data_IF_343526867993
#
_entry.id   IF_343526867993
#
_cell.length_a   1.000
_cell.length_b   1.000
_cell.length_c   1.000
_cell.angle_alpha   90.00
_cell.angle_beta   90.00
_cell.angle_gamma   90.00
#
_symmetry.space_group_name_H-M   'P 1'
#
loop_
_entity.id
_entity.type
_entity.pdbx_description
1 polymer ?
#
# COMPACT_ATOMS: atom_id res chain seq x y z
N UNK A 1 14.23 6.51 14.83
CA UNK A 1 14.50 7.65 14.22
C UNK A 1 15.02 7.10 13.01
N UNK A 2 15.03 6.98 11.66
CA UNK A 2 15.99 6.40 10.66
C UNK A 2 16.64 7.72 9.84
N UNK A 3 17.60 7.57 9.40
CA UNK A 3 17.93 8.30 8.48
C UNK A 3 17.74 8.26 6.80
N UNK A 4 17.01 9.54 6.78
CA UNK A 4 16.05 9.77 5.65
C UNK A 4 16.75 9.42 4.12
N UNK A 5 18.23 9.74 4.32
CA UNK A 5 18.70 8.55 2.77
C UNK A 5 18.75 7.61 2.26
N UNK A 6 18.35 6.92 3.37
CA UNK A 6 18.21 5.47 2.51
C UNK A 6 16.56 5.04 1.90
N UNK A 7 15.57 5.90 2.25
CA UNK A 7 14.38 4.93 1.69
C UNK A 7 14.13 6.62 0.72
N UNK A 8 14.18 7.54 0.68
CA UNK A 8 13.22 8.35 0.03
C UNK A 8 14.56 8.59 -1.02
N UNK A 9 14.41 9.37 -2.10
CA UNK A 9 15.22 9.33 -3.55
C UNK A 9 15.74 10.75 -3.64
N UNK A 10 15.17 11.58 -2.85
CA UNK A 10 15.96 12.87 -2.37
C UNK A 10 16.99 13.19 -1.25
N UNK A 11 18.08 12.77 -1.51
CA UNK A 11 18.67 13.14 -0.14
C UNK A 11 18.91 14.09 0.46
N UNK A 12 18.60 15.12 -0.43
CA UNK A 12 18.98 16.75 0.53
C UNK A 12 17.56 17.29 1.35
N UNK A 13 16.58 16.62 0.56
CA UNK A 13 15.60 17.75 1.09
C UNK A 13 14.46 16.28 1.52
N UNK A 14 14.12 16.72 2.55
CA UNK A 14 12.56 15.63 3.37
C UNK A 14 11.65 15.89 2.22
N UNK A 15 11.04 14.51 1.57
CA UNK A 15 10.12 14.66 0.80
C UNK A 15 8.70 15.31 2.00
N UNK A 16 7.56 16.21 1.06
CA UNK A 16 6.83 16.42 1.92
C UNK A 16 5.69 15.50 2.72
N UNK A 17 5.60 14.30 2.22
CA UNK A 17 5.33 13.19 3.12
C UNK A 17 5.87 13.05 4.39
N UNK A 18 7.07 13.14 4.89
CA UNK A 18 7.72 11.94 5.53
C UNK A 18 7.59 13.67 7.04
N UNK A 19 7.53 13.03 7.99
CA UNK A 19 8.08 13.91 9.39
C UNK A 19 9.26 13.64 9.20
N UNK A 20 10.17 14.69 9.44
CA UNK A 20 11.54 14.58 9.47
C UNK A 20 11.52 15.89 10.85
N UNK A 21 13.11 15.66 10.75
CA UNK A 21 13.85 16.65 11.91
C UNK A 21 15.26 16.50 11.30
N UNK A 22 16.08 17.96 11.63
CA UNK A 22 17.56 17.96 11.82
C UNK A 22 18.42 17.50 13.10
N UNK A 23 18.88 16.66 13.31
CA UNK A 23 19.62 16.62 14.17
C UNK A 23 21.52 16.76 14.19
N UNK A 24 21.81 18.25 14.51
CA UNK A 24 22.73 18.71 13.98
C UNK A 24 22.96 18.45 12.30
N UNK A 25 23.72 17.58 11.85
CA UNK A 25 24.34 17.58 10.71
C UNK A 25 23.76 15.95 10.19
N UNK A 26 22.39 15.40 10.39
CA UNK A 26 21.87 14.25 10.20
C UNK A 26 20.67 14.84 9.88
N UNK A 27 19.20 14.32 8.90
CA UNK A 27 17.98 14.30 9.19
C UNK A 27 17.82 13.09 9.72
N UNK A 28 16.39 12.90 10.40
CA UNK A 28 16.17 11.67 10.98
C UNK A 28 14.42 12.13 10.53
N UNK A 29 13.93 11.15 10.50
CA UNK A 29 12.52 10.99 10.01
C UNK A 29 11.55 10.16 11.04
N UNK A 30 10.13 10.23 11.17
CA UNK A 30 9.51 9.27 12.22
C UNK A 30 9.24 8.55 10.98
N UNK A 31 9.00 6.60 10.98
CA UNK A 31 9.07 6.01 10.39
C UNK A 31 7.70 5.81 9.59
N UNK A 32 7.73 6.37 8.54
CA UNK A 32 6.89 5.81 7.32
C UNK A 32 5.94 4.81 6.93
N UNK A 33 6.36 3.72 7.31
CA UNK A 33 6.02 2.40 6.84
C UNK A 33 6.96 1.19 8.16
N UNK A 34 6.28 0.21 7.98
CA UNK A 34 7.24 -0.99 9.28
C UNK A 34 8.42 -1.54 8.55
N UNK A 35 8.23 -1.54 6.67
CA UNK A 35 9.23 -2.17 5.90
C UNK A 35 10.64 -2.12 5.73
N UNK A 36 10.81 -0.83 6.23
CA UNK A 36 12.15 -0.70 5.70
C UNK A 36 13.01 -0.64 6.88
N UNK A 37 12.24 -0.30 8.61
CA UNK A 37 12.89 -0.81 9.45
C UNK A 37 13.30 -2.11 9.21
N UNK A 38 12.40 -3.24 8.68
CA UNK A 38 12.20 -4.25 9.23
C UNK A 38 13.65 -4.95 8.39
N UNK A 39 13.43 -4.24 6.60
CA UNK A 39 14.79 -4.50 6.21
C UNK A 39 16.35 -3.85 6.63
N UNK A 40 15.85 -2.78 7.12
CA UNK A 40 17.77 -2.50 7.96
C UNK A 40 18.00 -3.77 8.97
N UNK A 41 16.63 -4.27 10.00
CA UNK A 41 17.18 -5.37 10.92
C UNK A 41 17.69 -6.68 10.50
N UNK A 42 16.99 -6.79 9.32
CA UNK A 42 17.31 -8.09 8.48
C UNK A 42 18.90 -8.25 7.61
N UNK A 43 18.91 -7.11 7.50
CA UNK A 43 20.34 -6.83 6.65
C UNK A 43 21.41 -6.45 7.90
N UNK A 44 21.34 -5.99 9.25
CA UNK A 44 22.06 -6.07 10.09
C UNK A 44 22.24 -7.31 11.00
N UNK A 45 21.50 -8.18 10.79
CA UNK A 45 21.22 -9.59 11.44
C UNK A 45 20.91 -10.50 10.19
N UNK A 46 21.38 -10.72 9.28
CA UNK A 46 21.71 -11.55 7.77
C UNK A 46 21.69 -12.73 8.59
N UNK A 47 23.12 -13.07 9.17
CA UNK A 47 23.59 -14.24 9.27
C UNK A 47 22.93 -14.98 10.46
N UNK A 48 22.34 -14.40 11.29
CA UNK A 48 21.80 -14.73 12.72
C UNK A 48 20.25 -15.29 12.48
N UNK A 49 19.59 -14.82 11.17
CA UNK A 49 18.42 -15.19 11.11
C UNK A 49 18.16 -16.37 10.17
N UNK A 50 17.18 -17.27 10.85
CA UNK A 50 16.58 -18.32 9.85
C UNK A 50 16.17 -17.81 8.38
N UNK A 51 16.15 -18.70 7.73
CA UNK A 51 15.60 -18.37 6.19
C UNK A 51 14.76 -19.46 5.65
N UNK A 52 13.23 -19.46 5.25
CA UNK A 52 12.91 -17.79 5.03
C UNK A 52 11.89 -17.59 6.76
N UNK A 53 12.23 -16.09 6.80
CA UNK A 53 12.26 -15.53 8.01
C UNK A 53 10.86 -14.66 7.99
N UNK A 54 9.32 -15.31 8.71
CA UNK A 54 8.43 -15.21 8.41
C UNK A 54 8.19 -14.32 9.80
N UNK A 55 7.80 -12.89 9.32
CA UNK A 55 7.32 -12.02 10.70
C UNK A 55 5.96 -11.47 10.55
N UNK A 56 5.45 -10.98 11.84
CA UNK A 56 3.90 -10.47 11.52
C UNK A 56 4.80 -8.37 12.81
N UNK A 57 4.15 -7.33 12.66
CA UNK A 57 3.97 -6.78 13.34
C UNK A 57 2.95 -5.48 13.31
N UNK A 58 2.63 -4.89 14.34
CA UNK A 58 1.68 -3.95 15.13
C UNK A 58 2.08 -3.29 15.23
N UNK A 59 2.51 -1.70 14.35
CA UNK A 59 3.07 -0.62 14.95
C UNK A 59 2.58 0.82 14.74
N UNK A 60 2.67 1.87 14.91
CA UNK A 60 2.34 3.23 14.39
C UNK A 60 3.37 4.11 13.64
N UNK A 61 2.65 4.39 12.42
CA UNK A 61 3.30 4.97 11.50
C UNK A 61 3.11 5.89 10.76
N UNK A 62 3.59 7.27 10.37
CA UNK A 62 3.46 8.71 10.66
C UNK A 62 4.12 9.33 9.20
N UNK A 63 2.47 9.56 8.90
CA UNK A 63 2.55 10.07 7.20
C UNK A 63 2.24 11.83 7.12
N UNK A 64 2.89 11.98 6.53
CA UNK A 64 2.60 14.44 6.64
C UNK A 64 1.53 14.33 5.59
N UNK A 65 0.40 13.20 5.31
CA UNK A 65 -0.64 13.71 4.14
C UNK A 65 -1.40 14.38 4.53
N UNK A 66 -2.58 14.42 3.96
CA UNK A 66 -3.92 15.49 4.38
C UNK A 66 -4.76 14.45 4.77
N UNK A 67 -5.27 14.57 5.96
CA UNK A 67 -6.19 13.89 6.68
C UNK A 67 -7.91 13.85 6.10
N UNK A 68 -8.27 12.60 6.28
CA UNK A 68 -9.32 12.20 5.48
C UNK A 68 -10.34 11.11 6.41
N UNK A 69 -11.44 10.82 5.92
CA UNK A 69 -11.83 9.17 6.68
C UNK A 69 -11.27 8.40 6.64
N UNK A 70 -10.72 7.43 7.62
CA UNK A 70 -10.47 6.56 8.14
C UNK A 70 -8.26 6.97 7.70
N UNK A 71 -8.28 8.05 7.10
CA UNK A 71 -6.82 8.31 7.17
C UNK A 71 -6.20 9.27 7.99
N UNK A 72 -5.59 9.12 8.35
CA UNK A 72 -4.62 10.49 9.79
C UNK A 72 -3.36 10.04 9.37
N UNK A 73 -2.79 11.32 10.14
CA UNK A 73 -1.17 11.89 10.04
C UNK A 73 -0.33 10.43 10.98
N UNK A 74 -0.69 10.29 12.26
CA UNK A 74 -0.65 9.00 12.67
C UNK A 74 -1.37 8.20 12.99
N UNK A 75 -1.36 6.50 12.62
CA UNK A 75 -2.22 5.65 12.17
C UNK A 75 -1.38 4.33 13.27
N UNK A 76 -2.36 2.94 13.10
CA UNK A 76 -1.64 1.93 12.92
C UNK A 76 -1.82 0.96 11.74
N UNK A 77 -0.49 0.58 11.81
CA UNK A 77 -0.34 -0.71 10.42
C UNK A 77 0.11 -1.80 11.24
N UNK A 78 -0.70 -2.75 10.58
CA UNK A 78 -0.28 -4.19 10.78
C UNK A 78 0.15 -4.49 9.66
N UNK A 79 1.62 -4.93 9.49
CA UNK A 79 2.42 -5.93 8.35
C UNK A 79 2.37 -7.59 8.68
N UNK A 80 2.89 -8.67 7.51
CA UNK A 80 3.68 -9.27 7.43
C UNK A 80 4.14 -9.86 6.46
N UNK A 81 5.31 -10.08 6.55
CA UNK A 81 6.45 -10.31 5.93
C UNK A 81 6.94 -11.65 5.50
N UNK A 82 7.71 -12.14 4.24
CA UNK A 82 8.44 -13.22 4.27
C UNK A 82 9.79 -12.81 3.88
N UNK A 83 10.61 -13.08 4.19
CA UNK A 83 12.30 -12.43 3.49
C UNK A 83 13.06 -13.56 3.98
N UNK A 84 13.47 -13.46 2.59
CA UNK A 84 14.96 -14.63 1.93
C UNK A 84 13.91 -15.59 1.43
N UNK A 85 12.88 -15.17 0.39
CA UNK A 85 13.04 -16.40 -0.26
C UNK A 85 11.77 -15.39 -1.27
N UNK A 86 12.67 -15.89 -2.93
CA UNK A 86 12.17 -15.70 -4.34
C UNK A 86 10.94 -16.26 -4.72
N UNK A 87 10.19 -17.90 -3.99
CA UNK A 87 9.14 -18.67 -4.42
C UNK A 87 7.95 -17.77 -3.98
N UNK A 88 7.29 -17.42 -5.14
CA UNK A 88 5.51 -16.94 -4.67
C UNK A 88 4.86 -17.51 -4.96
N UNK A 89 5.03 -18.61 -3.95
CA UNK A 89 4.04 -19.22 -2.81
C UNK A 89 4.04 -18.40 -1.40
N UNK A 90 4.83 -17.29 -1.23
CA UNK A 90 5.05 -16.64 -0.16
C UNK A 90 4.22 -15.32 -0.73
N UNK A 91 4.24 -15.13 -2.00
CA UNK A 91 3.14 -13.84 -2.10
C UNK A 91 1.96 -14.28 -2.17
N UNK A 92 1.29 -15.73 -2.34
CA UNK A 92 0.43 -15.75 -2.84
C UNK A 92 -0.65 -16.38 -1.27
N UNK A 93 0.91 -17.21 -0.48
CA UNK A 93 0.28 -17.22 1.01
C UNK A 93 -0.09 -15.85 1.56
N UNK A 94 0.39 -14.46 1.47
CA UNK A 94 0.11 -13.58 1.44
C UNK A 94 -1.29 -12.59 1.18
N UNK A 95 -1.65 -12.84 0.15
CA UNK A 95 -2.72 -12.68 0.00
C UNK A 95 -3.98 -13.52 0.58
N UNK A 96 -3.90 -14.67 0.69
CA UNK A 96 -4.87 -15.31 1.24
C UNK A 96 -4.69 -15.18 3.00
N UNK A 97 -3.49 -14.85 3.59
CA UNK A 97 -3.44 -14.37 4.76
C UNK A 97 -4.29 -12.95 5.15
N UNK A 98 -3.96 -12.11 4.29
CA UNK A 98 -4.67 -10.63 4.48
C UNK A 98 -5.89 -11.22 4.35
N UNK A 99 -6.93 -12.06 3.62
CA UNK A 99 -8.35 -12.47 3.92
C UNK A 99 -8.94 -12.95 4.51
N UNK A 100 -8.01 -13.66 5.38
CA UNK A 100 -8.86 -14.58 6.26
C UNK A 100 -8.48 -13.68 7.97
N UNK A 101 -7.27 -12.58 7.65
CA UNK A 101 -6.85 -11.76 8.32
C UNK A 101 -8.76 -10.75 8.34
N UNK A 102 -9.24 -10.37 7.56
CA UNK A 102 -10.15 -8.95 6.94
C UNK A 102 -11.57 -9.98 7.35
N UNK A 103 -11.74 -11.47 7.18
CA UNK A 103 -13.14 -12.06 7.54
C UNK A 103 -12.64 -12.03 8.98
N UNK A 104 -12.20 -12.68 9.40
CA UNK A 104 -12.15 -13.02 11.47
C UNK A 104 -12.51 -11.21 12.18
N UNK A 105 -12.34 -9.91 11.19
CA UNK A 105 -11.94 -8.72 11.62
C UNK A 105 -13.97 -8.50 11.23
N UNK A 106 -14.67 -9.26 10.42
CA UNK A 106 -16.31 -9.38 10.39
C UNK A 106 -16.15 -8.63 8.87
N UNK A 107 -15.62 -8.63 8.12
CA UNK A 107 -15.97 -8.47 6.55
C UNK A 107 -15.91 -10.16 5.80
N UNK A 108 -17.18 -10.14 5.11
CA UNK A 108 -17.61 -11.14 4.53
C UNK A 108 -16.63 -11.23 3.16
N UNK A 109 -16.74 -12.44 1.99
CA UNK A 109 -15.97 -12.46 1.34
C UNK A 109 -16.61 -11.09 0.48
N UNK A 110 -18.03 -10.88 0.25
CA UNK A 110 -18.97 -10.31 -0.91
C UNK A 110 -18.44 -8.62 -0.42
N UNK A 111 -17.39 -8.32 0.61
CA UNK A 111 -17.15 -6.87 1.30
C UNK A 111 -15.68 -6.35 0.50
N UNK A 112 -14.90 -7.42 -0.08
CA UNK A 112 -13.83 -7.11 -0.21
C UNK A 112 -13.57 -7.77 -1.46
N UNK A 113 -12.85 -6.92 -2.39
CA UNK A 113 -11.81 -7.91 -3.42
C UNK A 113 -10.03 -7.72 -2.79
N UNK A 114 -9.25 -8.69 -3.30
CA UNK A 114 -8.08 -8.83 -3.71
C UNK A 114 -6.95 -8.63 -5.37
N UNK A 115 -7.32 -6.99 -5.30
CA UNK A 115 -6.43 -7.02 -6.45
C UNK A 115 -5.01 -7.72 -6.69
N UNK A 116 -4.58 -8.09 -7.99
CA UNK A 116 -2.86 -8.77 -7.84
C UNK A 116 -2.55 -8.05 -9.33
N UNK A 117 -0.97 -7.61 -9.26
CA UNK A 117 -0.91 -7.13 -10.40
C UNK A 117 0.85 -7.25 -10.30
N UNK A 118 1.55 -6.64 -11.20
CA UNK A 118 3.28 -7.09 -10.75
C UNK A 118 4.00 -5.99 -11.38
N UNK A 119 4.96 -5.55 -11.06
CA UNK A 119 5.73 -4.22 -11.56
C UNK A 119 6.23 -5.13 -13.03
N UNK A 120 6.72 -6.50 -13.13
CA UNK A 120 7.20 -6.63 -14.06
C UNK A 120 6.08 -6.26 -15.68
N UNK A 121 4.90 -6.43 -15.36
CA UNK A 121 3.56 -5.83 -16.43
C UNK A 121 4.14 -4.44 -16.69
N UNK A 122 4.54 -3.31 -15.86
CA UNK A 122 4.83 -1.74 -15.93
C UNK A 122 6.22 -1.59 -16.76
N UNK A 123 7.17 -2.83 -16.36
CA UNK A 123 8.28 -2.73 -17.12
C UNK A 123 8.19 -2.91 -18.56
N UNK A 124 7.34 -4.02 -18.96
CA UNK A 124 7.16 -4.63 -19.81
C UNK A 124 6.67 -3.21 -20.83
N UNK A 125 5.21 -2.74 -20.52
CA UNK A 125 5.32 -1.11 -20.65
C UNK A 125 5.79 -0.44 -20.98
N UNK A 126 7.02 -0.33 -20.46
CA UNK A 126 7.85 0.81 -20.07
C UNK A 126 8.54 0.38 -21.72
N UNK A 127 9.12 -0.29 -21.82
CA UNK A 127 10.21 -1.31 -22.76
C UNK A 127 9.34 -1.00 -23.84
N UNK A 128 8.22 -1.47 -24.48
CA UNK A 128 7.00 -0.95 -25.33
C UNK A 128 7.38 0.29 -25.60
N UNK A 129 7.01 1.28 -24.73
CA UNK A 129 7.26 2.78 -24.89
C UNK A 129 8.79 3.29 -25.24
N UNK A 130 9.58 2.63 -24.85
CA UNK A 130 11.07 2.97 -25.04
C UNK A 130 10.80 4.20 -24.20
N UNK A 131 10.60 4.56 -23.46
CA UNK A 131 11.08 5.12 -22.08
C UNK A 131 12.16 4.44 -20.78
N UNK A 132 13.27 5.19 -21.25
CA UNK A 132 14.20 4.68 -20.46
C UNK A 132 14.43 5.80 -18.86
N UNK A 133 13.84 6.92 -18.57
CA UNK A 133 14.20 7.80 -18.13
C UNK A 133 13.80 7.17 -16.73
N UNK A 134 14.40 7.13 -15.68
CA UNK A 134 13.83 6.99 -14.12
C UNK A 134 12.84 7.92 -13.92
N UNK A 135 13.10 9.19 -13.81
CA UNK A 135 12.18 10.30 -13.44
C UNK A 135 11.03 10.40 -14.35
N UNK A 136 10.97 10.02 -15.43
CA UNK A 136 9.66 9.78 -16.28
C UNK A 136 9.28 8.46 -16.02
N UNK A 137 9.38 7.43 -15.59
CA UNK A 137 8.97 6.14 -15.24
C UNK A 137 8.15 6.49 -14.01
N UNK A 138 9.13 7.39 -12.77
CA UNK A 138 8.88 7.28 -11.28
C UNK A 138 7.64 8.87 -11.87
N UNK A 139 7.31 9.88 -12.56
CA UNK A 139 5.91 10.58 -12.83
C UNK A 139 4.78 9.56 -13.39
N UNK A 140 5.44 9.09 -14.53
CA UNK A 140 3.99 8.10 -14.88
C UNK A 140 3.23 7.17 -13.87
N UNK A 141 4.20 6.52 -12.96
CA UNK A 141 3.65 5.38 -12.12
C UNK A 141 2.94 6.45 -11.22
N UNK A 142 3.51 7.61 -10.83
CA UNK A 142 2.60 8.58 -9.88
C UNK A 142 1.38 8.79 -10.59
N UNK A 143 0.94 9.08 -11.95
CA UNK A 143 -0.02 9.51 -12.47
C UNK A 143 -0.60 8.21 -12.34
N UNK A 144 -0.54 7.15 -12.65
CA UNK A 144 -1.32 5.54 -12.64
C UNK A 144 -1.95 5.82 -11.55
N UNK A 145 -1.02 5.61 -10.14
CA UNK A 145 -1.51 5.17 -8.97
C UNK A 145 -2.57 6.31 -8.40
N UNK A 146 -2.64 7.45 -9.15
CA UNK A 146 -3.77 8.70 -8.74
C UNK A 146 -4.71 7.76 -9.83
N UNK A 147 -4.82 7.28 -10.81
CA UNK A 147 -6.35 7.11 -11.63
C UNK A 147 -7.45 6.85 -10.83
N UNK A 148 -7.52 5.84 -9.71
CA UNK A 148 -8.51 5.66 -8.98
C UNK A 148 -8.91 6.70 -8.17
N UNK A 149 -8.38 7.69 -7.88
CA UNK A 149 -8.88 8.83 -7.34
C UNK A 149 -9.12 9.80 -7.97
N UNK A 150 -8.42 10.33 -8.94
CA UNK A 150 -8.79 11.42 -10.29
C UNK A 150 -9.75 11.46 -11.47
N UNK A 151 -9.76 9.66 -11.63
CA UNK A 151 -10.17 9.28 -12.91
C UNK A 151 -9.19 9.62 -14.33
N UNK A 152 -9.45 8.55 -15.13
CA UNK A 152 -8.76 8.40 -15.98
C UNK A 152 -8.47 10.04 -16.56
N UNK A 153 -9.20 10.93 -17.13
CA UNK A 153 -8.60 12.14 -17.86
C UNK A 153 -8.06 13.38 -17.10
N UNK A 154 -8.35 13.18 -15.73
CA UNK A 154 -7.07 13.75 -14.97
C UNK A 154 -5.68 13.79 -15.11
N UNK A 155 -5.96 12.34 -14.48
CA UNK A 155 -4.19 11.32 -14.78
C UNK A 155 -3.80 11.27 -16.10
N UNK A 156 -5.01 11.06 -17.39
CA UNK A 156 -3.84 11.50 -18.69
C UNK A 156 -3.30 13.07 -18.83
N UNK A 157 -3.28 13.82 -18.49
CA UNK A 157 -3.00 15.51 -18.07
C UNK A 157 -1.94 15.19 -17.62
N UNK A 158 -1.63 14.33 -16.77
CA UNK A 158 -0.07 14.02 -15.70
C UNK A 158 0.68 12.98 -16.66
N UNK A 159 0.01 11.93 -17.24
CA UNK A 159 0.78 11.86 -18.50
C UNK A 159 1.53 12.42 -19.69
N UNK A 160 0.73 13.44 -19.89
CA UNK A 160 1.23 14.21 -21.17
C UNK A 160 1.77 15.87 -20.80
N UNK A 161 1.62 16.74 -20.45
CA UNK A 161 1.69 17.82 -20.34
C UNK A 161 2.01 18.53 -18.39
N UNK A 162 1.26 18.04 -18.09
CA UNK A 162 0.59 17.86 -16.62
C UNK A 162 -0.39 18.71 -16.11
N UNK A 163 -0.80 18.88 -15.19
CA UNK A 163 -1.91 19.30 -14.22
C UNK A 163 -1.86 20.41 -13.08
N UNK A 164 -2.71 21.56 -13.58
CA UNK A 164 -3.29 22.07 -12.27
C UNK A 164 -4.06 22.15 -11.48
N UNK A 165 -4.09 21.77 -10.16
CA UNK A 165 -5.28 21.48 -9.22
C UNK A 165 -6.35 22.25 -8.84
N UNK A 166 -6.83 22.52 -8.08
CA UNK A 166 -7.97 23.23 -7.46
C UNK A 166 -7.35 24.37 -6.94
N UNK A 167 -6.07 24.05 -6.51
CA UNK A 167 -5.28 25.51 -5.33
C UNK A 167 -4.90 26.18 -6.19
N UNK A 168 -4.50 25.80 -7.48
CA UNK A 168 -3.55 26.41 -8.65
C UNK A 168 -2.32 26.18 -9.16
N UNK A 169 -2.20 25.05 -8.17
CA UNK A 169 -0.36 24.33 -8.37
C UNK A 169 -0.36 23.73 -9.30
N UNK A 170 0.54 23.59 -10.28
CA UNK A 170 0.74 22.85 -10.94
C UNK A 170 2.17 21.72 -11.28
N UNK A 171 1.40 20.17 -10.93
CA UNK A 171 1.88 19.02 -11.11
C UNK A 171 2.61 18.81 -12.78
N UNK A 172 3.73 19.13 -12.85
CA UNK A 172 4.72 18.73 -14.26
C UNK A 172 4.50 16.87 -14.61
N UNK A 173 3.78 16.63 -16.15
CA UNK A 173 3.61 15.98 -16.15
C UNK A 173 4.91 15.25 -17.09
N UNK A 174 4.29 13.73 -17.51
CA UNK A 174 5.47 12.79 -18.31
C UNK A 174 5.97 13.17 -19.74
N UNK A 175 5.15 14.18 -20.47
CA UNK A 175 5.50 14.22 -21.32
C UNK A 175 5.49 13.60 -22.61
N UNK A 176 4.21 12.73 -22.38
CA UNK A 176 4.00 11.38 -23.02
C UNK A 176 3.30 12.34 -24.24
N UNK A 177 3.65 11.38 -25.53
CA UNK A 177 2.97 11.47 -27.06
C UNK A 177 1.39 11.05 -27.00
N UNK A 178 0.45 11.65 -27.15
CA UNK A 178 -0.78 10.73 -27.57
C UNK A 178 -0.93 9.18 -27.95
N UNK A 179 -0.33 8.94 -28.87
CA UNK A 179 -0.18 7.54 -29.51
C UNK A 179 0.27 6.81 -27.88
N UNK A 180 1.21 7.18 -27.32
CA UNK A 180 1.63 6.51 -26.56
C UNK A 180 1.01 6.54 -25.02
N UNK A 181 0.21 7.54 -24.48
CA UNK A 181 -0.67 7.56 -23.48
C UNK A 181 -2.04 6.57 -24.49
N UNK A 182 -2.36 6.32 -25.14
CA UNK A 182 -3.17 5.48 -25.63
C UNK A 182 -3.05 4.05 -25.80
N UNK A 183 -1.83 3.44 -25.98
CA UNK A 183 -1.02 2.22 -25.53
C UNK A 183 -1.29 2.41 -24.01
N UNK A 184 -0.70 3.07 -23.28
CA UNK A 184 -0.87 2.63 -21.72
C UNK A 184 -2.62 2.65 -20.86
N UNK A 185 -3.44 3.14 -21.74
CA UNK A 185 -4.64 3.19 -22.07
C UNK A 185 -5.72 1.89 -22.21
N UNK A 186 -5.10 1.13 -23.46
CA UNK A 186 -5.32 -0.17 -23.91
C UNK A 186 -4.57 -1.16 -22.68
N UNK A 187 -3.18 -0.93 -22.37
CA UNK A 187 -2.61 -1.91 -21.81
C UNK A 187 -3.76 -1.97 -19.95
N UNK A 188 -4.16 -1.19 -19.81
CA UNK A 188 -4.51 -0.85 -18.39
C UNK A 188 -6.30 -1.43 -18.45
N UNK A 189 -6.92 -1.01 -19.73
CA UNK A 189 -8.41 -1.99 -20.11
C UNK A 189 -7.66 -3.50 -19.72
N UNK A 190 -6.66 -4.15 -20.36
CA UNK A 190 -6.86 -5.77 -20.76
C UNK A 190 -6.99 -6.22 -19.19
N UNK A 191 -7.84 -7.02 -18.87
CA UNK A 191 -7.57 -7.61 -17.68
C UNK A 191 -7.58 -9.04 -17.85
N UNK A 192 -7.32 -9.38 -19.04
CA UNK A 192 -6.14 -10.69 -18.92
C UNK A 192 -4.86 -10.73 -18.29
N UNK A 193 -4.27 -11.47 -17.53
CA UNK A 193 -2.40 -11.23 -16.82
C UNK A 193 -1.82 -11.99 -17.73
N UNK A 194 -0.95 -11.53 -18.02
CA UNK A 194 0.56 -11.52 -19.15
C UNK A 194 1.75 -11.48 -18.59
N UNK A 195 1.81 -11.63 -17.54
CA UNK A 195 3.34 -11.53 -16.86
C UNK A 195 3.30 -12.97 -15.89
N UNK A 196 4.35 -13.80 -15.88
CA UNK A 196 4.71 -15.21 -15.56
C UNK A 196 4.26 -15.07 -14.24
N UNK A 197 4.48 -14.17 -13.24
CA UNK A 197 4.79 -14.15 -11.53
C UNK A 197 3.19 -14.36 -11.10
N UNK A 198 2.70 -13.68 -11.92
CA UNK A 198 0.71 -13.25 -11.59
C UNK A 198 0.27 -15.02 -12.20
N UNK A 199 0.57 -15.46 -13.27
CA UNK A 199 -0.02 -16.24 -14.14
C UNK A 199 0.63 -17.53 -12.61
N UNK A 200 1.67 -17.60 -12.22
CA UNK A 200 2.11 -18.90 -11.19
C UNK A 200 1.19 -18.38 -9.82
N UNK A 201 1.19 -17.57 -9.63
CA UNK A 201 0.26 -16.87 -8.79
C UNK A 201 -1.21 -17.58 -8.34
N UNK A 202 -2.04 -17.05 -10.14
CA UNK A 202 -2.99 -17.60 -10.24
C UNK A 202 -3.32 -18.91 -9.81
N UNK A 203 -2.05 -19.91 -10.38
CA UNK A 203 -1.95 -21.48 -10.17
C UNK A 203 -1.91 -22.01 -8.66
N UNK A 204 -1.47 -21.37 -8.09
CA UNK A 204 -1.24 -21.29 -6.63
C UNK A 204 -2.80 -20.90 -5.96
N UNK A 205 -3.14 -20.01 -6.02
CA UNK A 205 -4.49 -19.86 -5.37
C UNK A 205 -5.40 -21.09 -6.24
N UNK A 206 -5.63 -21.08 -6.97
CA UNK A 206 -6.26 -22.75 -7.44
C UNK A 206 -6.13 -23.66 -6.42
N UNK A 207 -5.25 -23.93 -6.06
CA UNK A 207 -4.50 -24.85 -5.43
C UNK A 207 -5.02 -24.88 -3.74
N UNK A 208 -5.16 -23.43 -3.47
CA UNK A 208 -5.70 -23.30 -2.18
C UNK A 208 -7.05 -23.00 -2.34
N UNK A 209 -7.97 -23.14 -3.25
CA UNK A 209 -8.97 -22.75 -3.56
C UNK A 209 -9.49 -21.20 -2.75
N UNK A 210 -8.75 -20.40 -3.57
CA UNK A 210 -8.56 -19.25 -2.99
C UNK A 210 -9.12 -18.73 -4.44
N UNK A 211 -10.68 -17.65 -4.16
CA UNK A 211 -11.46 -17.21 -5.31
C UNK A 211 -11.49 -15.85 -5.10
N UNK A 212 -11.79 -15.24 -4.04
CA UNK A 212 -11.80 -13.76 -3.78
C UNK A 212 -10.42 -12.68 -4.52
N UNK A 213 -9.86 -13.05 -5.58
CA UNK A 213 -9.04 -12.14 -6.51
C UNK A 213 -9.41 -11.94 -7.69
N UNK A 214 -8.76 -10.71 -7.91
CA UNK A 214 -9.18 -10.31 -9.38
C UNK A 214 -7.79 -9.62 -10.01
N UNK A 215 -7.36 -10.35 -11.14
CA UNK A 215 -5.88 -9.14 -11.91
C UNK A 215 -6.57 -7.65 -12.06
N UNK A 216 -5.85 -6.97 -11.61
CA UNK A 216 -6.65 -5.81 -12.24
C UNK A 216 -4.67 -4.47 -12.74
N UNK A 217 -4.63 -4.56 -13.48
CA UNK A 217 -2.83 -4.00 -14.42
C UNK A 217 -3.27 -2.63 -13.54
N UNK A 218 -4.19 -1.91 -13.19
CA UNK A 218 -4.13 -0.46 -12.71
C UNK A 218 -3.68 -0.43 -11.21
N UNK A 219 -3.60 -1.65 -10.45
CA UNK A 219 -2.60 -1.72 -9.03
C UNK A 219 -1.14 -1.44 -9.61
N UNK A 220 -0.75 -0.31 -9.24
CA UNK A 220 0.51 -0.26 -9.66
C UNK A 220 1.36 0.23 -8.65
N UNK A 221 0.71 0.79 -7.65
CA UNK A 221 1.17 1.32 -5.91
C UNK A 221 2.63 2.53 -6.18
N UNK A 222 2.49 3.53 -5.88
CA UNK A 222 3.40 4.64 -5.66
C UNK A 222 4.61 4.06 -4.52
N UNK A 223 5.19 3.47 -4.11
CA UNK A 223 6.46 2.66 -3.88
C UNK A 223 7.39 2.38 -4.62
N UNK A 224 8.36 2.64 -4.82
CA UNK A 224 9.61 2.66 -6.16
C UNK A 224 10.25 1.26 -5.71
N UNK A 225 9.79 0.69 -4.63
CA UNK A 225 11.21 -0.34 -3.98
C UNK A 225 10.18 -1.73 -4.59
N UNK A 226 8.75 -2.00 -5.41
CA UNK A 226 8.67 -3.33 -5.70
C UNK A 226 9.17 -3.69 -6.63
N UNK A 227 9.14 -4.73 -6.91
CA UNK A 227 10.02 -5.31 -8.00
C UNK A 227 9.17 -6.69 -9.04
N UNK A 228 8.21 -6.96 -8.34
CA UNK A 228 7.66 -8.22 -9.01
C UNK A 228 6.09 -7.85 -8.59
N UNK A 229 5.27 -9.32 -8.01
CA UNK A 229 3.73 -8.99 -7.54
C UNK A 229 3.55 -7.44 -6.84
N UNK A 230 2.29 -6.94 -7.26
CA UNK A 230 1.51 -6.34 -6.26
C UNK A 230 0.35 -6.32 -6.08
N UNK A 231 0.32 -6.09 -4.54
CA UNK A 231 -1.71 -6.51 -4.09
C UNK A 231 -2.07 -5.42 -3.63
N UNK A 232 -3.49 -5.34 -3.36
CA UNK A 232 -4.17 -4.47 -2.95
C UNK A 232 -4.95 -4.84 -2.74
N UNK A 233 -5.75 -4.23 -1.24
CA UNK A 233 -7.10 -4.56 -1.36
C UNK A 233 -8.89 -3.45 -1.14
N UNK A 234 -9.22 -3.91 -2.26
CA UNK A 234 -10.44 -3.06 -1.95
C UNK A 234 -11.86 -2.84 -1.31
N UNK A 235 -12.55 -2.50 -0.81
CA UNK A 235 -14.07 -2.45 -0.54
C UNK A 235 -14.58 -2.63 -1.80
N UNK A 236 -15.81 -3.72 -1.67
CA UNK A 236 -17.16 -4.06 -2.88
C UNK A 236 -17.81 -2.77 -2.23
N UNK A 237 -18.26 -2.50 -1.07
CA UNK A 237 -19.23 -1.66 -0.40
C UNK A 237 -18.48 0.64 -0.38
N UNK A 238 -19.97 0.74 0.12
CA UNK A 238 -19.47 2.65 -0.35
C UNK A 238 -18.99 2.76 1.03
N UNK A 239 -18.18 3.27 1.37
CA UNK A 239 -17.69 3.71 2.67
C UNK A 239 -18.34 5.67 2.57
N UNK A 240 -18.75 6.24 3.82
CA UNK A 240 -19.80 7.44 3.78
C UNK A 240 -18.42 8.41 4.87
N UNK A 241 -18.51 9.41 4.48
CA UNK A 241 -17.85 10.58 5.32
C UNK A 241 -18.98 11.05 6.28
N UNK A 242 -18.45 11.39 7.53
CA UNK A 242 -19.23 11.98 8.55
C UNK A 242 -20.67 12.95 8.27
N UNK A 243 -20.94 13.63 6.59
CA UNK A 243 -21.79 13.84 6.82
C UNK A 243 -22.79 13.23 5.95
N UNK A 244 -22.79 11.72 5.85
CA UNK A 244 -23.23 10.72 5.10
C UNK A 244 -23.20 10.53 3.34
N UNK A 245 -22.17 11.40 3.14
CA UNK A 245 -21.92 11.28 1.64
C UNK A 245 -20.77 9.85 1.21
N UNK A 246 -21.26 9.50 0.24
CA UNK A 246 -19.93 8.61 -0.29
C UNK A 246 -18.61 8.96 -0.34
N UNK A 247 -17.73 8.56 -0.38
CA UNK A 247 -16.39 8.85 -0.73
C UNK A 247 -15.29 7.90 -1.41
N UNK A 248 -14.50 8.40 -2.07
CA UNK A 248 -13.87 7.33 -2.49
C UNK A 248 -12.74 6.75 -1.76
N UNK A 249 -12.96 5.91 -1.16
CA UNK A 249 -12.23 5.34 0.17
C UNK A 249 -10.67 5.22 -0.28
N UNK A 250 -10.30 4.04 -0.99
CA UNK A 250 -9.41 3.57 -1.29
C UNK A 250 -9.37 2.34 -0.81
N UNK A 251 -7.90 1.78 -0.90
CA UNK A 251 -7.53 0.44 -0.42
C UNK A 251 -7.08 0.50 1.23
N UNK A 252 -7.67 -0.78 1.73
CA UNK A 252 -7.66 -0.89 3.08
C UNK A 252 -6.43 -1.53 3.80
N UNK A 253 -5.79 -2.14 2.71
CA UNK A 253 -4.49 -2.95 2.85
C UNK A 253 -3.66 -3.04 1.56
N UNK A 254 -2.83 -3.82 0.90
CA UNK A 254 -2.11 -4.08 -0.03
C UNK A 254 -0.17 -4.57 0.33
N UNK A 255 0.43 -4.93 -0.66
CA UNK A 255 1.34 -5.32 -0.59
C UNK A 255 2.36 -5.53 -1.70
N UNK A 256 3.51 -6.49 -1.75
CA UNK A 256 3.95 -6.93 -2.44
C UNK A 256 5.55 -7.41 -2.83
N UNK A 257 6.05 -7.41 -3.77
CA UNK A 257 7.41 -8.35 -3.68
C UNK A 257 8.70 -7.01 -3.23
N UNK A 258 9.36 -7.31 -2.73
CA UNK A 258 10.76 -5.93 -2.73
C UNK A 258 11.70 -6.40 -2.47
N UNK A 259 12.52 -6.97 -3.46
CA UNK A 259 13.60 -8.34 -3.84
C UNK A 259 15.32 -7.34 -3.23
N UNK A 260 14.80 -5.75 -3.61
CA UNK A 260 16.03 -4.70 -3.63
C UNK A 260 16.39 -4.04 -2.19
N UNK A 261 15.18 -4.52 -1.31
CA UNK A 261 15.06 -2.90 -0.12
C UNK A 261 15.82 -3.41 0.81
N UNK A 262 16.41 -4.61 1.42
CA UNK A 262 17.48 -5.39 2.07
C UNK A 262 18.64 -5.28 1.85
N UNK A 263 19.15 -5.08 0.29
CA UNK A 263 20.22 -4.09 -0.26
C UNK A 263 20.89 -3.27 -0.17
N UNK A 264 19.93 -2.43 -0.22
CA UNK A 264 19.63 -0.99 0.24
C UNK A 264 20.42 -0.23 1.67
N UNK A 265 20.55 -1.67 2.33
CA UNK A 265 20.62 -1.47 4.06
C UNK A 265 22.64 -1.93 4.34
N UNK A 266 22.57 -3.10 3.38
CA UNK A 266 23.37 -4.06 3.63
C UNK A 266 24.52 -4.56 2.49
N UNK A 267 23.84 -4.88 1.11
CA UNK A 267 24.77 -4.93 -0.12
C UNK A 267 24.27 -6.56 -0.10
N UNK A 268 23.37 -7.36 0.24
CA UNK A 268 22.75 -8.54 0.61
C UNK A 268 21.81 -8.66 -0.54
N UNK A 269 22.01 -9.97 -1.38
CA UNK A 269 20.59 -10.52 -1.94
C UNK A 269 19.91 -11.12 -1.01
N UNK A 270 18.76 -10.05 -0.90
CA UNK A 270 17.86 -10.92 0.06
C UNK A 270 16.38 -10.60 -0.48
N UNK A 271 16.01 -11.11 -1.10
CA UNK A 271 14.48 -11.11 -1.67
C UNK A 271 13.83 -11.23 -0.56
N UNK A 272 12.42 -10.40 -0.54
CA UNK A 272 11.27 -10.08 0.03
C UNK A 272 9.89 -10.30 -0.27
N UNK A 273 8.72 -10.50 0.44
CA UNK A 273 7.71 -10.01 -0.19
C UNK A 273 6.61 -9.65 1.19
N UNK A 274 5.51 -9.05 1.28
CA UNK A 274 4.85 -8.29 2.47
C UNK A 274 3.74 -7.76 2.10
N UNK A 275 2.81 -7.61 3.64
CA UNK A 275 1.90 -7.00 3.20
C UNK A 275 1.07 -6.38 4.29
N UNK A 276 0.56 -4.95 4.02
CA UNK A 276 0.02 -4.44 5.58
C UNK A 276 -1.40 -4.38 5.19
N UNK A 277 -1.98 -3.60 6.18
CA UNK A 277 -3.50 -3.17 6.76
C UNK A 277 -2.72 -1.96 7.44
N UNK A 278 -4.02 -0.77 6.95
CA UNK A 278 -3.96 0.05 7.61
C UNK A 278 -5.04 0.18 8.58
N UNK A 279 -5.48 -0.19 10.46
CA UNK A 279 -6.15 -0.77 11.36
C UNK A 279 -7.30 0.39 11.12
N UNK A 280 -7.30 1.59 11.15
CA UNK A 280 -7.67 2.70 11.10
C UNK A 280 -8.93 3.17 9.90
N UNK A 281 -7.79 2.51 9.15
CA UNK A 281 -9.00 2.28 7.47
C UNK A 281 -9.93 1.00 7.96
N UNK A 282 -9.65 0.16 8.73
CA UNK A 282 -10.11 -0.94 8.37
C UNK A 282 -11.78 -0.80 9.32
N UNK A 283 -10.81 -0.20 10.50
CA UNK A 283 -12.21 0.10 11.95
C UNK A 283 -13.12 1.29 11.04
N UNK A 284 -12.66 1.99 10.57
CA UNK A 284 -13.57 3.37 9.61
C UNK A 284 -14.27 2.85 9.48
N UNK A 285 -13.78 1.52 8.13
CA UNK A 285 -15.07 0.93 6.87
C UNK A 285 -15.26 -0.20 7.71
N UNK A 286 -15.53 -1.07 8.62
CA UNK A 286 -15.93 -1.87 9.98
C UNK A 286 -17.66 -1.16 10.45
N UNK A 287 -17.17 -0.17 10.97
CA UNK A 287 -17.90 0.95 11.34
C UNK A 287 -19.03 1.60 10.77
N UNK A 288 -18.87 1.52 8.89
CA UNK A 288 -19.72 1.69 8.18
C UNK A 288 -20.66 0.51 7.98
N UNK A 289 -20.68 -0.90 8.22
CA UNK A 289 -21.47 -1.98 7.88
C UNK A 289 -22.66 -1.89 8.83
N UNK A 290 -23.72 -2.10 8.55
CA UNK A 290 -25.08 -2.32 9.14
C UNK A 290 -24.92 -3.39 10.68
N UNK A 291 -24.40 -4.64 10.31
CA UNK A 291 -24.84 -5.16 11.24
C UNK A 291 -22.83 -5.82 12.34
N UNK A 292 -22.10 -4.55 12.05
CA UNK A 292 -21.11 -4.66 12.51
C UNK A 292 -21.67 -3.73 14.25
N UNK A 293 -21.02 -4.78 15.36
CA UNK A 293 -21.48 -4.21 16.39
C UNK A 293 -20.03 -4.59 17.92
N UNK A 294 -19.68 -3.65 17.68
CA UNK A 294 -18.89 -3.93 19.09
C UNK A 294 -19.42 -3.80 20.64
N UNK A 295 -19.13 -5.49 20.83
CA UNK A 295 -19.55 -5.93 21.87
C UNK A 295 -18.46 -5.56 22.87
N UNK A 296 -19.21 -4.58 23.68
CA UNK A 296 -19.15 -4.30 24.90
C UNK A 296 -18.32 -5.41 26.09
N UNK A 297 -17.19 -5.72 26.12
CA UNK A 297 -16.46 -6.46 26.63
C UNK A 297 -16.46 -6.44 27.92
N UNK A 298 -16.89 -5.40 28.88
CA UNK A 298 -16.66 -5.33 30.03
C UNK A 298 -17.81 -4.03 30.74
N UNK A 299 -18.40 -4.60 31.76
CA UNK A 299 -19.15 -3.37 32.54
C UNK A 299 -18.36 -2.06 32.99
N UNK A 300 -19.31 -0.78 32.35
CA UNK A 300 -18.51 0.00 33.46
C UNK A 300 -19.10 0.35 34.72
N UNK A 301 -18.00 0.37 35.69
CA UNK A 301 -18.25 0.12 37.31
C UNK A 301 -18.50 1.87 37.36
N UNK A 302 -19.04 2.08 37.88
CA UNK A 302 -19.53 3.05 38.80
C UNK A 302 -19.30 3.51 40.18
N UNK A 303 -18.19 4.03 40.95
CA UNK A 303 -18.05 3.78 42.29
C UNK A 303 -18.61 4.88 42.43
N UNK A 304 -19.53 4.43 43.87
CA UNK A 304 -20.43 5.95 44.16
C UNK A 304 -20.02 5.95 45.90
N UNK A 305 -19.16 7.10 45.87
CA UNK A 305 -19.01 7.06 47.47
C UNK A 305 -19.61 7.69 48.41
N UNK A 306 -20.65 9.04 47.39
CA UNK A 306 -21.86 9.21 48.07
C UNK A 306 -23.40 9.13 47.49
N UNK A 307 -23.87 8.75 48.47
CA UNK A 307 -24.79 8.07 47.97
C UNK A 307 -26.11 9.33 47.20
N UNK A 308 -25.82 10.57 47.95
CA UNK A 308 -26.71 11.41 47.67
C UNK A 308 -26.18 12.23 46.12
N UNK A 309 -25.47 11.48 45.57
CA UNK A 309 -24.99 12.03 44.22
C UNK A 309 -25.57 10.58 43.09
N UNK A 310 -26.33 9.90 43.33
CA UNK A 310 -26.49 8.51 42.77
C UNK A 310 -27.90 8.68 41.85
N UNK A 311 -28.19 10.26 42.06
CA UNK A 311 -29.11 10.68 41.04
C UNK A 311 -28.72 11.60 39.68
N UNK A 312 -27.28 11.94 39.52
CA UNK A 312 -26.60 12.34 38.65
C UNK A 312 -25.41 11.00 37.77
#
# INVERSE_FOLDING_TARGET
>A
SDSIGKFLPDKDRPDEGVFSFKDETKWLSLRYDLTAPLARYVAKNYLEIPKPFKRYQLGTVWRNEKPGPGRYREFLQFDADYVGTKNLQADAELCVLISEILEKCGLNKIDYIVKISSRKFTDKLFEQLKIKSKDQISIILRALDKIDRLGWSEAQKLLEKGREDKSGDFTKGANLKKDQVKIIENALKNKNPNSEDVLEIIKIFESYNFKNYKFDPSVIRGLEYYTGPIFEVNLNFDVKNLKGQPIQFGSIGGGGRYDNLVSNFGNLDCPATGISIGLDRLVFALMQKKDFRIKATRPVVICIFDKSKMKE
#
